data_IF_020752460900
#
_entry.id   IF_020752460900
#
_cell.length_a   1.000
_cell.length_b   1.000
_cell.length_c   1.000
_cell.angle_alpha   90.00
_cell.angle_beta   90.00
_cell.angle_gamma   90.00
#
_symmetry.space_group_name_H-M   'P 1'
#
loop_
_entity.id
_entity.type
_entity.pdbx_description
1 polymer ?
#
# COMPACT_ATOMS: atom_id res chain seq x y z
N UNK A 1 7.83 14.21 -0.25
CA UNK A 1 7.63 12.84 -0.50
C UNK A 1 7.73 12.00 0.55
N UNK A 2 8.77 11.60 0.89
CA UNK A 2 8.96 10.00 1.81
C UNK A 2 8.55 9.91 3.11
N UNK A 3 8.23 11.40 3.62
CA UNK A 3 7.87 11.57 5.14
C UNK A 3 6.18 11.09 5.26
N UNK A 4 5.61 11.24 3.98
CA UNK A 4 4.47 11.57 3.63
C UNK A 4 3.47 9.91 3.20
N UNK A 5 4.73 9.23 2.22
CA UNK A 5 4.25 7.98 2.31
C UNK A 5 4.51 7.15 3.85
N UNK A 6 5.48 7.71 4.44
CA UNK A 6 5.50 6.92 5.72
C UNK A 6 4.39 6.86 7.06
N UNK A 7 3.74 8.45 6.50
CA UNK A 7 2.45 8.67 7.20
C UNK A 7 1.20 7.88 6.60
N UNK A 8 1.16 8.17 5.22
CA UNK A 8 0.18 6.78 4.27
C UNK A 8 0.36 5.41 4.69
N UNK A 9 1.46 5.04 5.28
CA UNK A 9 1.79 3.60 5.36
C UNK A 9 0.95 2.88 6.97
N UNK A 10 1.70 4.33 8.10
CA UNK A 10 1.48 4.37 9.09
C UNK A 10 -0.65 4.46 9.45
N UNK A 11 -0.83 5.10 8.80
CA UNK A 11 -2.48 4.97 8.15
C UNK A 11 -2.88 3.69 7.99
N UNK A 12 -2.75 3.15 6.93
CA UNK A 12 -3.14 2.04 6.57
C UNK A 12 -2.76 0.63 7.14
N UNK A 13 -1.72 0.97 8.20
CA UNK A 13 -1.44 -0.05 9.19
C UNK A 13 -2.53 0.01 10.82
N UNK A 14 -2.79 1.18 10.98
CA UNK A 14 -3.75 1.26 12.16
C UNK A 14 -5.25 0.92 11.27
N UNK A 15 -5.27 1.45 10.22
CA UNK A 15 -6.72 1.19 9.48
C UNK A 15 -6.61 -0.21 9.45
N UNK A 16 -5.77 -0.93 8.87
CA UNK A 16 -6.00 -2.59 8.81
C UNK A 16 -6.48 -3.06 9.97
N UNK A 17 -5.98 -2.84 11.14
CA UNK A 17 -6.40 -3.29 12.29
C UNK A 17 -7.89 -3.99 12.39
N UNK A 18 -8.99 -3.01 12.07
CA UNK A 18 -10.22 -3.36 12.05
C UNK A 18 -11.20 -3.28 13.13
N UNK A 19 -10.26 -3.19 14.10
CA UNK A 19 -11.18 -3.40 15.59
C UNK A 19 -12.30 -3.04 15.50
N UNK A 20 -12.92 -1.78 14.93
CA UNK A 20 -14.17 -1.25 15.03
C UNK A 20 -15.57 -1.95 14.68
N UNK A 21 -14.92 -2.59 13.75
CA UNK A 21 -16.02 -3.52 12.47
C UNK A 21 -16.37 -4.86 12.66
N UNK A 22 -15.34 -5.61 13.91
CA UNK A 22 -16.03 -6.80 13.72
C UNK A 22 -16.84 -6.93 13.94
N UNK A 23 -17.84 -7.37 14.68
CA UNK A 23 -18.90 -7.33 14.83
C UNK A 23 -20.40 -6.59 13.69
N UNK A 24 -20.12 -6.46 12.70
CA UNK A 24 -20.72 -5.96 11.60
C UNK A 24 -21.13 -7.32 10.50
N UNK A 25 -22.74 -7.74 10.21
CA UNK A 25 -22.93 -8.67 9.74
C UNK A 25 -24.05 -8.04 8.70
N UNK A 26 -23.13 -6.60 8.17
CA UNK A 26 -24.03 -6.03 6.98
C UNK A 26 -23.22 -6.69 5.29
N UNK A 27 -24.18 -6.43 4.95
CA UNK A 27 -23.46 -7.43 3.50
C UNK A 27 -23.77 -5.88 2.79
N UNK A 28 -22.67 -5.84 1.64
CA UNK A 28 -22.58 -5.03 0.58
C UNK A 28 -23.40 -5.84 -0.64
N UNK A 29 -23.96 -5.00 -1.33
CA UNK A 29 -24.63 -5.42 -2.84
C UNK A 29 -25.53 -6.49 -2.16
N UNK A 30 -25.93 -6.91 -1.08
CA UNK A 30 -26.74 -8.14 -0.86
C UNK A 30 -25.53 -9.79 -0.35
N UNK A 31 -24.25 -9.37 -0.97
CA UNK A 31 -23.53 -10.70 -1.36
C UNK A 31 -21.99 -10.64 -0.50
N UNK A 32 -21.48 -9.39 -0.20
CA UNK A 32 -19.89 -9.50 0.24
C UNK A 32 -20.04 -8.79 1.77
N UNK A 33 -19.22 -9.49 2.63
CA UNK A 33 -19.58 -9.18 3.99
C UNK A 33 -18.50 -7.75 4.03
N UNK A 34 -19.11 -6.68 4.86
CA UNK A 34 -18.98 -5.14 4.77
C UNK A 34 -17.29 -5.42 5.43
N UNK A 35 -16.86 -6.22 6.37
CA UNK A 35 -15.55 -5.92 6.64
C UNK A 35 -14.69 -7.11 5.49
N UNK A 36 -14.96 -7.83 4.96
CA UNK A 36 -14.33 -7.94 3.61
C UNK A 36 -14.25 -6.79 2.54
N UNK A 37 -15.61 -6.38 2.31
CA UNK A 37 -15.14 -4.90 1.52
C UNK A 37 -14.52 -4.17 2.24
N UNK A 38 -14.60 -3.65 3.28
CA UNK A 38 -13.66 -2.31 3.85
C UNK A 38 -12.27 -3.35 3.70
N UNK A 39 -11.87 -4.10 3.71
CA UNK A 39 -10.26 -4.87 3.83
C UNK A 39 -9.47 -4.86 2.13
N UNK A 40 -10.77 -4.82 1.48
CA UNK A 40 -10.41 -4.92 -0.40
C UNK A 40 -10.02 -3.60 -0.42
N UNK A 41 -10.74 -2.20 0.04
CA UNK A 41 -10.80 -1.31 -0.28
C UNK A 41 -8.97 -0.93 0.47
N UNK A 42 -8.74 -1.84 2.03
CA UNK A 42 -7.58 -1.32 2.17
C UNK A 42 -6.24 -2.05 1.34
N UNK A 43 -6.45 -3.16 0.36
CA UNK A 43 -4.95 -3.47 -0.42
C UNK A 43 -5.54 -2.83 -1.49
N UNK A 44 -6.61 -2.11 -2.34
CA UNK A 44 -6.45 -1.02 -3.41
C UNK A 44 -5.80 -0.26 -2.79
N UNK A 45 -6.38 0.44 -1.79
CA UNK A 45 -5.44 1.58 -1.13
C UNK A 45 -3.37 1.38 -0.61
N UNK A 46 -3.51 0.29 -0.01
CA UNK A 46 -2.29 -0.19 -0.07
C UNK A 46 -0.84 -0.27 -1.24
N UNK A 47 -1.79 -0.70 -2.28
CA UNK A 47 -1.32 -1.04 -3.98
C UNK A 47 -0.94 0.42 -4.43
N UNK A 48 -1.90 1.68 -4.10
CA UNK A 48 -2.07 2.96 -4.51
C UNK A 48 -0.58 3.74 -4.28
N UNK A 49 -0.97 3.42 -2.51
CA UNK A 49 0.48 4.09 -1.74
C UNK A 49 1.95 3.33 -2.55
N UNK A 50 2.12 1.91 -2.70
CA UNK A 50 2.91 1.22 -2.66
C UNK A 50 3.69 2.07 -4.49
N UNK A 51 2.27 2.14 -5.37
CA UNK A 51 3.02 2.60 -6.72
C UNK A 51 3.59 3.95 -6.70
N UNK A 52 2.80 5.04 -5.90
CA UNK A 52 3.56 5.66 -5.52
C UNK A 52 4.87 6.29 -4.91
N UNK A 53 4.77 5.23 -4.15
CA UNK A 53 6.55 5.10 -3.66
C UNK A 53 7.37 4.74 -4.69
N UNK A 54 6.94 3.29 -5.29
CA UNK A 54 8.09 3.09 -6.44
C UNK A 54 8.04 4.08 -7.24
N UNK A 55 7.52 5.47 -7.52
CA UNK A 55 7.74 6.07 -8.70
C UNK A 55 8.28 7.43 -8.17
N UNK A 56 8.15 7.64 -7.16
CA UNK A 56 8.65 9.00 -6.21
C UNK A 56 9.54 8.93 -5.37
N UNK A 57 10.01 7.66 -4.88
CA UNK A 57 10.69 7.33 -3.41
C UNK A 57 11.88 6.37 -3.77
N UNK A 58 11.80 5.71 -4.88
CA UNK A 58 12.93 4.72 -5.18
C UNK A 58 14.10 5.79 -6.30
N UNK A 59 15.66 5.22 -5.58
CA UNK A 59 16.75 6.54 -5.65
C UNK A 59 17.23 5.73 -6.99
N UNK A 60 17.40 7.17 -7.74
CA UNK A 60 17.71 6.93 -9.45
C UNK A 60 19.22 6.10 -9.35
N UNK A 61 20.03 6.81 -8.32
CA UNK A 61 21.30 6.38 -8.20
C UNK A 61 21.74 5.01 -8.13
N UNK A 62 20.95 3.60 -7.84
CA UNK A 62 20.72 2.52 -7.95
C UNK A 62 21.11 2.08 -9.10
N UNK A 63 20.31 2.75 -10.29
CA UNK A 63 20.44 2.29 -11.78
C UNK A 63 21.78 2.39 -11.97
N UNK A 64 22.83 3.50 -12.13
CA UNK A 64 23.90 3.79 -12.46
C UNK A 64 25.02 2.72 -12.01
N UNK A 65 24.57 1.78 -10.51
CA UNK A 65 25.96 1.21 -10.14
C UNK A 65 25.22 -0.47 -10.92
N UNK A 66 23.96 -0.73 -11.60
CA UNK A 66 23.75 -1.47 -12.20
C UNK A 66 24.41 -1.46 -13.77
N UNK A 67 24.38 -0.70 -14.30
CA UNK A 67 25.06 -0.29 -15.57
C UNK A 67 26.21 -0.68 -15.75
N UNK A 68 27.26 -0.04 -14.61
CA UNK A 68 28.67 0.39 -14.28
C UNK A 68 28.91 -1.26 -13.86
N UNK A 69 28.09 -2.13 -13.14
CA UNK A 69 28.73 -3.85 -13.13
C UNK A 69 28.25 -4.91 -14.19
N UNK A 70 27.36 -4.28 -15.33
CA UNK A 70 27.00 -5.19 -16.34
C UNK A 70 28.35 -4.36 -17.30
N UNK A 71 28.56 -3.13 -17.97
CA UNK A 71 29.86 -2.84 -18.45
C UNK A 71 31.14 -2.99 -18.44
N UNK A 72 31.58 -3.69 -16.74
CA UNK A 72 32.92 -4.47 -16.25
C UNK A 72 32.56 -6.01 -16.46
N UNK A 73 31.90 -6.76 -17.00
CA UNK A 73 31.82 -8.28 -17.26
C UNK A 73 31.74 -8.34 -18.50
#
# INVERSE_FOLDING_TARGET
MKKVIWGLILLLVVLHQDIWNWDNDRLVFGIIPVTLAYHACISIAASAVWLTAALTAWPDHLEDESESSEAAQ
#
